data_IF_236324301269
#
_entry.id   IF_236324301269
#
_cell.length_a   1.000
_cell.length_b   1.000
_cell.length_c   1.000
_cell.angle_alpha   90.00
_cell.angle_beta   90.00
_cell.angle_gamma   90.00
#
_symmetry.space_group_name_H-M   'P 1'
#
loop_
_entity.id
_entity.type
_entity.pdbx_description
1 polymer ?
#
# COMPACT_ATOMS: atom_id res chain seq x y z
N UNK A 1 -19.34 -21.39 -13.67
CA UNK A 1 -17.74 -21.36 -13.42
C UNK A 1 -16.65 -21.60 -13.72
N UNK A 2 -16.45 -21.99 -14.57
CA UNK A 2 -15.43 -21.80 -15.90
C UNK A 2 -15.15 -20.15 -15.97
N UNK A 3 -16.08 -19.09 -16.14
CA UNK A 3 -16.01 -17.54 -16.68
C UNK A 3 -15.37 -17.36 -15.41
N UNK A 4 -15.78 -17.83 -13.72
CA UNK A 4 -15.79 -17.12 -12.85
C UNK A 4 -14.09 -17.60 -12.44
N UNK A 5 -13.46 -19.10 -12.43
CA UNK A 5 -12.14 -18.91 -12.57
C UNK A 5 -11.46 -18.81 -13.53
N UNK A 6 -11.76 -18.21 -14.81
CA UNK A 6 -11.16 -17.85 -15.60
C UNK A 6 -10.53 -15.64 -15.27
N UNK A 7 -11.91 -15.46 -14.85
CA UNK A 7 -11.60 -13.70 -14.63
C UNK A 7 -10.99 -13.69 -13.28
N UNK A 8 -11.00 -14.63 -12.47
CA UNK A 8 -9.97 -14.67 -11.26
C UNK A 8 -8.89 -14.79 -10.66
N UNK A 9 -8.32 -15.91 -12.31
CA UNK A 9 -6.97 -16.38 -12.66
C UNK A 9 -6.20 -15.15 -12.84
N UNK A 10 -7.31 -14.53 -14.25
CA UNK A 10 -6.39 -13.20 -14.67
C UNK A 10 -6.22 -12.29 -13.60
N UNK A 11 -7.14 -12.09 -13.20
CA UNK A 11 -6.61 -10.99 -12.01
C UNK A 11 -5.61 -11.11 -11.20
N UNK A 12 -5.38 -12.29 -10.74
CA UNK A 12 -4.49 -12.78 -9.29
C UNK A 12 -3.21 -12.69 -10.60
N UNK A 13 -3.19 -13.28 -11.98
CA UNK A 13 -1.98 -12.90 -12.39
C UNK A 13 -1.57 -12.00 -12.90
N UNK A 14 -2.51 -10.71 -12.98
CA UNK A 14 -2.03 -9.23 -12.92
C UNK A 14 -1.20 -8.53 -12.10
N UNK A 15 -1.86 -8.57 -10.99
CA UNK A 15 -1.86 -8.29 -9.57
C UNK A 15 -0.04 -8.98 -8.99
N UNK A 16 0.02 -10.47 -9.37
CA UNK A 16 1.43 -10.82 -8.91
C UNK A 16 2.34 -10.33 -9.55
N UNK A 17 1.92 -9.72 -11.27
CA UNK A 17 3.01 -9.88 -12.09
C UNK A 17 3.54 -7.82 -11.94
N UNK A 18 1.75 -7.32 -11.32
CA UNK A 18 2.61 -5.57 -10.67
C UNK A 18 3.40 -5.60 -9.54
N UNK A 19 2.83 -6.39 -8.44
CA UNK A 19 3.74 -6.62 -7.11
C UNK A 19 5.11 -7.17 -7.37
N UNK A 20 5.46 -8.04 -8.60
CA UNK A 20 6.86 -8.59 -8.72
C UNK A 20 7.33 -7.32 -9.76
N UNK A 21 6.70 -6.42 -10.38
CA UNK A 21 7.77 -5.00 -11.21
C UNK A 21 8.13 -4.15 -10.06
N UNK A 22 6.86 -3.63 -8.49
CA UNK A 22 7.21 -3.07 -8.20
C UNK A 22 8.25 -3.53 -7.25
N UNK A 23 8.63 -5.05 -6.22
CA UNK A 23 9.93 -5.15 -5.63
C UNK A 23 10.66 -5.22 -6.60
N UNK A 24 11.40 -5.77 -7.67
CA UNK A 24 12.48 -5.19 -8.78
C UNK A 24 12.83 -3.71 -8.65
N UNK A 25 11.66 -2.69 -9.10
CA UNK A 25 12.03 -1.15 -9.34
C UNK A 25 12.18 -1.03 -7.68
N UNK A 26 12.03 -1.48 -6.28
CA UNK A 26 12.40 -1.03 -4.92
C UNK A 26 13.78 -1.61 -4.79
N UNK A 27 14.39 -2.67 -5.61
CA UNK A 27 14.84 -3.38 -5.35
C UNK A 27 16.47 -2.72 -6.24
N UNK A 28 16.18 -2.22 -7.20
CA UNK A 28 17.08 -0.85 -7.84
C UNK A 28 17.82 -0.05 -6.89
N UNK A 29 16.82 0.71 -6.22
CA UNK A 29 17.26 2.10 -5.71
C UNK A 29 18.05 1.63 -4.42
N UNK A 30 17.65 0.12 -4.10
CA UNK A 30 18.59 -0.24 -2.30
C UNK A 30 19.53 -1.01 -2.92
N UNK A 31 19.80 -1.02 -4.20
CA UNK A 31 21.62 -1.30 -4.35
C UNK A 31 22.36 -0.80 -5.01
N UNK A 32 22.33 0.75 -5.07
CA UNK A 32 22.53 1.87 -5.18
C UNK A 32 24.13 1.83 -4.39
N UNK A 33 25.29 1.62 -5.54
CA UNK A 33 26.26 1.74 -4.67
C UNK A 33 26.48 2.84 -3.56
N UNK A 34 27.54 2.78 -2.73
CA UNK A 34 27.46 4.19 -1.17
C UNK A 34 29.21 3.60 -0.82
N UNK A 35 29.61 4.85 -0.66
CA UNK A 35 31.01 4.88 -0.55
C UNK A 35 31.18 5.04 1.29
N UNK A 36 31.82 4.23 1.44
CA UNK A 36 31.81 3.87 3.50
C UNK A 36 33.02 3.52 3.38
N UNK A 37 33.71 3.95 4.78
CA UNK A 37 35.22 3.90 5.36
C UNK A 37 34.74 2.65 6.60
N UNK A 38 35.36 1.65 6.13
CA UNK A 38 34.86 0.38 7.16
C UNK A 38 36.76 -0.04 7.32
N UNK A 39 37.11 -0.12 8.85
CA UNK A 39 38.52 -0.09 9.05
C UNK A 39 39.50 0.43 8.38
N UNK A 40 39.21 1.73 8.42
CA UNK A 40 40.19 2.95 7.80
C UNK A 40 40.47 2.27 6.15
N UNK A 41 39.40 1.46 5.20
CA UNK A 41 39.61 1.39 4.19
C UNK A 41 38.52 1.71 3.37
N UNK A 42 38.58 2.38 2.25
CA UNK A 42 37.15 3.07 1.59
C UNK A 42 36.71 1.96 0.97
N UNK A 43 35.31 1.92 0.86
CA UNK A 43 34.69 0.82 -0.04
C UNK A 43 33.60 1.35 -0.43
N UNK A 44 32.87 0.66 -1.54
CA UNK A 44 31.77 0.76 -1.94
C UNK A 44 30.76 -0.38 -1.72
N UNK A 45 29.67 -0.07 -0.78
CA UNK A 45 28.46 -1.21 -0.47
C UNK A 45 27.09 -0.80 -1.17
N UNK A 46 26.31 -1.16 -1.19
CA UNK A 46 25.21 -1.11 -1.34
C UNK A 46 24.11 -0.54 -0.16
N UNK A 47 23.12 0.06 -0.41
CA UNK A 47 22.69 1.27 0.71
C UNK A 47 22.39 0.21 1.50
N UNK A 48 21.41 -0.66 1.08
CA UNK A 48 20.91 -1.77 2.24
C UNK A 48 21.71 -2.45 3.27
N UNK A 49 23.00 -2.43 3.12
CA UNK A 49 23.95 -2.75 3.81
C UNK A 49 24.44 -1.65 4.81
N UNK A 50 24.23 -0.56 4.77
CA UNK A 50 24.54 0.47 5.75
C UNK A 50 23.88 0.21 7.17
N UNK A 51 24.89 0.35 8.20
CA UNK A 51 24.04 -0.01 9.16
C UNK A 51 24.59 1.31 10.06
N UNK A 52 24.43 1.56 11.94
CA UNK A 52 24.32 2.67 12.71
C UNK A 52 26.42 2.69 12.81
N UNK A 53 26.72 3.69 12.88
CA UNK A 53 28.14 3.87 13.08
C UNK A 53 29.08 3.90 11.72
N UNK A 54 28.09 3.30 10.52
CA UNK A 54 29.24 3.51 9.67
C UNK A 54 29.72 5.11 9.24
N UNK A 55 30.70 4.96 8.67
CA UNK A 55 31.50 6.19 7.86
C UNK A 55 30.94 6.41 6.49
N UNK A 56 30.38 7.30 5.88
CA UNK A 56 30.12 7.54 4.62
C UNK A 56 30.57 8.65 4.30
N UNK A 57 31.06 8.40 3.43
CA UNK A 57 31.82 10.06 2.11
C UNK A 57 30.41 10.70 1.44
N UNK A 58 30.38 11.64 1.10
CA UNK A 58 29.12 12.34 0.59
C UNK A 58 29.62 13.20 -0.73
N UNK A 59 29.93 13.10 -1.81
CA UNK A 59 30.43 13.78 -2.97
C UNK A 59 28.89 14.41 -3.66
N UNK A 60 29.09 15.27 -4.14
CA UNK A 60 28.03 16.18 -5.15
C UNK A 60 27.22 15.15 -6.09
N UNK A 61 25.98 15.29 -5.91
CA UNK A 61 24.92 14.98 -6.82
C UNK A 61 25.05 12.98 -6.33
N UNK A 62 25.14 12.99 -4.81
CA UNK A 62 24.92 11.51 -4.37
C UNK A 62 23.61 12.16 -3.31
N UNK A 63 23.11 10.90 -3.29
CA UNK A 63 21.38 11.34 -2.42
C UNK A 63 22.57 10.30 -1.18
N UNK A 64 21.82 11.16 0.17
CA UNK A 64 22.61 10.71 1.60
C UNK A 64 21.75 9.68 1.65
N UNK A 65 21.88 8.42 2.12
CA UNK A 65 21.47 7.28 2.43
C UNK A 65 21.03 7.22 3.51
N UNK A 66 21.56 7.74 4.38
CA UNK A 66 21.02 7.53 6.15
C UNK A 66 20.94 8.68 6.70
N UNK A 67 19.88 9.06 8.17
CA UNK A 67 20.71 10.48 9.10
C UNK A 67 21.75 9.66 9.43
N UNK A 68 22.62 11.37 9.29
CA UNK A 68 23.79 10.91 10.41
C UNK A 68 24.31 12.41 10.90
N UNK A 69 25.48 12.41 11.54
CA UNK A 69 26.11 13.50 11.75
C UNK A 69 27.57 13.87 11.36
N UNK A 70 28.05 14.72 10.43
CA UNK A 70 28.87 15.42 10.34
C UNK A 70 30.14 15.43 10.97
N UNK A 71 31.27 14.49 10.20
CA UNK A 71 32.24 14.73 11.07
C UNK A 71 33.29 15.33 9.75
N UNK A 72 32.99 15.95 8.99
CA UNK A 72 33.98 16.79 7.98
C UNK A 72 32.63 17.17 7.02
N UNK A 73 33.09 18.80 6.91
CA UNK A 73 31.99 19.04 5.63
C UNK A 73 33.45 20.31 5.14
N UNK A 74 33.28 20.08 4.03
CA UNK A 74 33.89 21.27 3.07
C UNK A 74 32.98 21.87 1.94
N UNK A 75 32.45 22.95 2.10
CA UNK A 75 31.72 23.83 1.74
C UNK A 75 30.59 22.71 1.37
N UNK A 76 29.69 22.36 2.32
CA UNK A 76 28.58 21.40 2.07
C UNK A 76 27.51 21.84 1.71
N UNK A 77 26.97 21.58 0.59
CA UNK A 77 25.23 22.56 0.58
C UNK A 77 24.46 20.91 -0.04
N UNK A 78 23.00 21.21 0.71
CA UNK A 78 22.26 19.82 1.04
C UNK A 78 21.39 20.36 -0.03
N UNK A 79 20.50 20.00 -0.43
CA UNK A 79 19.38 19.72 -0.97
C UNK A 79 18.20 19.31 0.10
N UNK A 80 17.31 20.01 0.97
CA UNK A 80 16.18 19.16 1.74
C UNK A 80 15.00 19.33 1.74
N UNK A 81 14.82 19.84 -0.18
CA UNK A 81 13.58 20.07 -0.21
C UNK A 81 12.10 19.17 -0.33
N UNK A 82 12.47 17.70 0.10
CA UNK A 82 11.73 16.98 0.21
C UNK A 82 11.61 16.63 1.50
N UNK A 83 11.88 17.65 2.62
CA UNK A 83 11.40 17.17 4.07
C UNK A 83 11.63 18.53 4.43
N UNK A 84 12.20 19.76 4.26
CA UNK A 84 11.81 20.92 4.52
C UNK A 84 11.40 21.69 3.50
N UNK A 85 11.24 21.82 2.97
CA UNK A 85 11.27 22.19 1.37
C UNK A 85 12.14 23.45 0.77
N UNK A 86 13.41 23.08 1.52
CA UNK A 86 14.18 24.17 1.45
C UNK A 86 15.54 23.73 0.39
N UNK A 87 15.61 24.16 -0.83
CA UNK A 87 16.76 23.81 -1.93
C UNK A 87 17.77 23.82 -2.01
N UNK A 88 18.50 25.06 -0.85
CA UNK A 88 20.04 24.81 -0.51
C UNK A 88 20.16 24.92 1.12
N UNK A 89 21.19 24.30 1.37
CA UNK A 89 21.11 24.03 2.91
C UNK A 89 22.89 24.20 3.08
N UNK A 90 23.46 25.27 3.81
CA UNK A 90 24.89 25.35 4.00
C UNK A 90 24.69 24.02 5.51
N UNK A 91 25.76 22.95 5.10
CA UNK A 91 25.89 22.29 5.92
C UNK A 91 27.45 22.50 6.63
N UNK A 92 27.59 22.62 7.81
CA UNK A 92 29.00 22.79 8.60
C UNK A 92 29.06 22.07 10.27
N UNK A 93 30.49 21.70 10.42
CA UNK A 93 30.71 21.29 11.49
C UNK A 93 31.41 22.45 13.00
N UNK A 94 31.52 23.59 12.44
CA UNK A 94 31.25 24.92 12.84
C UNK A 94 30.50 25.30 13.39
N UNK A 95 30.40 25.17 14.38
CA UNK A 95 29.52 25.68 15.95
C UNK A 95 28.96 27.38 15.58
N UNK A 96 30.16 28.15 15.17
CA UNK A 96 29.85 29.37 14.99
C UNK A 96 29.05 30.06 13.71
N UNK A 97 29.34 29.13 13.17
CA UNK A 97 28.23 29.10 11.77
C UNK A 97 27.33 28.02 11.55
N UNK A 98 26.44 27.57 12.79
CA UNK A 98 25.38 27.06 12.71
C UNK A 98 24.22 27.87 12.35
N UNK A 99 23.23 27.46 11.36
CA UNK A 99 21.86 28.07 11.70
C UNK A 99 20.93 28.01 12.49
N UNK A 100 20.74 29.00 13.73
CA UNK A 100 19.49 28.98 14.44
C UNK A 100 18.15 28.28 13.92
N UNK A 101 17.85 29.34 12.96
CA UNK A 101 16.29 29.29 12.20
C UNK A 101 16.17 27.47 11.40
N UNK A 102 17.54 27.18 11.20
CA UNK A 102 17.34 25.99 10.23
C UNK A 102 16.35 25.16 10.39
N UNK A 103 15.33 23.53 9.91
CA UNK A 103 15.07 22.95 10.64
C UNK A 103 15.46 21.54 10.85
N UNK A 104 16.86 21.86 10.56
CA UNK A 104 17.93 20.26 10.99
C UNK A 104 18.97 21.56 11.50
N UNK A 105 19.49 20.63 12.61
CA UNK A 105 21.15 21.42 13.20
C UNK A 105 21.66 21.50 11.73
N UNK A 106 22.78 22.37 11.58
CA UNK A 106 23.72 22.71 10.72
C UNK A 106 24.61 21.29 10.19
N UNK A 107 24.85 20.61 11.51
CA UNK A 107 26.40 19.29 11.41
C UNK A 107 25.48 18.00 11.40
N UNK A 108 23.71 18.14 10.83
CA UNK A 108 23.07 16.34 10.69
C UNK A 108 22.84 16.91 9.13
N UNK A 109 22.67 15.65 8.53
CA UNK A 109 22.41 15.45 7.34
C UNK A 109 21.28 14.22 7.31
N UNK A 110 20.54 14.26 6.55
CA UNK A 110 18.80 13.11 6.43
C UNK A 110 18.95 12.64 5.34
N UNK A 111 18.66 11.30 5.60
CA UNK A 111 18.17 10.30 4.57
C UNK A 111 17.49 11.14 3.48
N UNK A 112 17.98 10.50 1.91
CA UNK A 112 16.99 11.37 0.96
C UNK A 112 17.20 12.56 0.39
N UNK A 113 18.22 13.56 1.32
CA UNK A 113 18.29 14.56 1.12
C UNK A 113 19.65 14.50 -0.57
N UNK A 114 19.74 15.51 -0.87
CA UNK A 114 20.84 15.42 -2.36
C UNK A 114 21.68 16.49 -1.73
N UNK A 115 23.19 15.87 -2.07
CA UNK A 115 24.56 17.05 -1.82
C UNK A 115 24.57 17.65 -3.41
N UNK A 116 23.94 18.90 -3.20
CA UNK A 116 24.11 19.89 -4.13
C UNK A 116 25.62 20.21 -4.47
N UNK A 117 26.61 21.12 -3.41
CA UNK A 117 28.02 20.98 -3.84
C UNK A 117 28.76 20.98 -2.36
N UNK A 118 29.73 20.55 -3.24
CA UNK A 118 30.93 20.56 -1.77
C UNK A 118 31.25 18.89 -1.54
N UNK A 119 31.87 18.46 -0.06
CA UNK A 119 32.40 16.95 0.40
C UNK A 119 31.76 17.02 1.85
N UNK A 120 31.87 16.15 1.83
CA UNK A 120 31.73 15.30 3.48
C UNK A 120 31.23 14.12 4.22
N UNK A 121 31.84 13.79 5.11
CA UNK A 121 32.18 12.65 5.48
C UNK A 121 31.19 12.26 6.93
N UNK A 122 30.34 11.21 7.17
CA UNK A 122 29.23 11.71 7.98
C UNK A 122 29.42 10.07 8.90
N UNK A 123 29.36 10.11 10.09
CA UNK A 123 28.75 9.42 10.58
C UNK A 123 27.63 8.53 10.88
N UNK A 124 27.31 7.49 10.88
CA UNK A 124 25.45 7.47 10.38
C UNK A 124 25.19 6.73 11.89
N UNK A 125 23.69 7.40 12.19
CA UNK A 125 23.31 7.04 13.31
C UNK A 125 21.81 6.78 13.39
N UNK A 126 20.67 6.75 12.28
CA UNK A 126 19.92 6.36 12.10
C UNK A 126 19.65 5.71 10.91
N UNK A 127 18.89 4.67 10.50
CA UNK A 127 18.70 3.83 9.41
C UNK A 127 17.27 3.39 9.10
N UNK A 128 17.07 3.08 7.97
CA UNK A 128 15.25 2.60 7.49
C UNK A 128 14.40 3.31 8.42
N UNK A 129 13.25 3.07 8.86
CA UNK A 129 12.13 3.66 9.39
C UNK A 129 12.80 4.38 10.45
N UNK A 130 14.08 3.95 11.16
CA UNK A 130 13.78 4.91 11.98
C UNK A 130 14.35 6.79 11.65
N UNK A 131 15.05 6.64 10.85
CA UNK A 131 15.36 8.17 10.24
C UNK A 131 14.23 8.90 9.89
N UNK A 132 14.50 10.34 9.96
CA UNK A 132 13.12 11.27 9.62
C UNK A 132 12.46 11.05 8.51
N UNK A 133 12.67 10.50 7.05
CA UNK A 133 11.92 10.46 6.04
C UNK A 133 11.07 8.77 6.68
N UNK A 134 11.25 8.36 7.16
CA UNK A 134 11.62 7.14 7.55
C UNK A 134 9.83 7.29 8.58
N UNK A 135 10.31 7.89 9.20
CA UNK A 135 8.96 8.52 10.30
C UNK A 135 8.13 8.96 9.35
N UNK A 136 8.05 9.53 8.52
CA UNK A 136 7.13 10.53 7.90
C UNK A 136 6.41 9.50 6.71
N UNK A 137 7.40 8.45 5.92
CA UNK A 137 6.52 7.41 5.46
C UNK A 137 5.61 6.70 6.58
N UNK A 138 6.08 6.15 7.82
CA UNK A 138 5.49 5.22 8.66
C UNK A 138 4.05 5.98 8.98
N UNK A 139 4.07 7.27 9.18
CA UNK A 139 2.96 8.17 9.58
C UNK A 139 1.99 8.32 8.58
N UNK A 140 2.88 8.57 6.94
CA UNK A 140 1.25 8.78 6.14
C UNK A 140 0.77 7.23 5.97
N UNK A 141 1.42 6.15 6.28
CA UNK A 141 1.03 4.80 6.38
C UNK A 141 0.09 4.35 6.99
N UNK A 142 -0.13 4.76 8.41
CA UNK A 142 -0.65 4.06 9.34
C UNK A 142 -1.82 5.43 9.39
N UNK A 143 -1.61 6.30 8.94
CA UNK A 143 -2.75 7.71 8.54
C UNK A 143 -4.06 7.21 7.41
N UNK A 144 -3.31 6.22 6.22
CA UNK A 144 -3.85 6.04 5.25
C UNK A 144 -5.33 4.50 5.74
N UNK A 145 -5.12 4.31 7.04
CA UNK A 145 -5.49 3.42 7.49
C UNK A 145 -6.97 4.20 8.29
N UNK A 146 -6.85 5.16 8.60
CA UNK A 146 -8.45 6.04 9.04
C UNK A 146 -9.37 6.50 7.61
N UNK A 147 -9.81 5.51 7.74
CA UNK A 147 -11.41 5.83 6.85
C UNK A 147 -11.45 7.30 6.71
N UNK A 148 -11.86 7.76 5.42
CA UNK A 148 -12.28 9.53 5.75
C UNK A 148 -13.89 8.78 6.12
N UNK A 149 -14.23 10.21 6.20
CA UNK A 149 -16.00 10.16 6.50
C UNK A 149 -16.43 9.67 5.40
N UNK A 150 -16.63 10.02 4.05
CA UNK A 150 -17.43 9.68 2.96
C UNK A 150 -16.86 8.52 3.23
N UNK A 151 -16.02 7.16 2.93
CA UNK A 151 -15.98 5.97 2.75
C UNK A 151 -16.86 5.62 3.89
N UNK A 152 -17.01 5.90 5.16
CA UNK A 152 -17.49 5.20 6.23
C UNK A 152 -19.45 5.70 5.72
N UNK A 153 -19.57 6.87 5.25
CA UNK A 153 -21.17 7.02 5.01
C UNK A 153 -21.56 6.16 3.51
N UNK A 154 -20.45 5.68 2.58
CA UNK A 154 -20.48 5.40 1.44
C UNK A 154 -20.44 3.71 2.09
N UNK A 155 -19.58 3.17 3.28
CA UNK A 155 -19.77 1.42 3.49
C UNK A 155 -21.32 1.89 4.16
N UNK A 156 -21.85 2.59 5.18
CA UNK A 156 -23.07 2.26 5.88
C UNK A 156 -24.17 2.32 4.90
N UNK A 157 -23.91 3.11 3.46
CA UNK A 157 -25.28 3.11 2.53
C UNK A 157 -25.17 1.78 1.86
N UNK A 158 -23.45 0.96 1.16
CA UNK A 158 -23.76 0.01 0.91
C UNK A 158 -24.18 -1.23 1.69
N UNK A 159 -23.75 -0.95 2.90
CA UNK A 159 -24.66 -1.97 3.88
C UNK A 159 -25.94 -2.49 3.84
N UNK A 160 -26.79 -0.75 3.80
CA UNK A 160 -28.42 -0.76 4.09
C UNK A 160 -29.11 -1.25 2.85
N UNK A 161 -28.18 -0.84 1.53
CA UNK A 161 -28.48 -1.64 0.31
C UNK A 161 -28.76 -2.61 -0.16
N UNK A 162 -27.43 -3.76 0.04
CA UNK A 162 -27.45 -4.44 0.13
C UNK A 162 -28.23 -5.88 1.52
N UNK A 163 -28.49 -5.41 2.63
CA UNK A 163 -29.80 -5.53 3.15
C UNK A 163 -30.97 -6.02 2.61
N UNK A 164 -31.63 -4.60 1.71
CA UNK A 164 -32.79 -4.07 1.22
C UNK A 164 -32.73 -5.54 0.33
N UNK A 165 -31.51 -5.28 -0.88
CA UNK A 165 -31.51 -6.48 -1.61
C UNK A 165 -31.33 -8.13 -1.59
N UNK A 166 -30.56 -8.34 -0.32
CA UNK A 166 -31.33 -9.55 0.43
C UNK A 166 -32.45 -9.93 0.71
N UNK A 167 -33.04 -8.93 0.93
CA UNK A 167 -34.72 -9.08 1.73
C UNK A 167 -35.32 -9.55 0.51
N UNK A 168 -35.35 -8.70 -0.42
CA UNK A 168 -36.32 -8.51 -1.37
C UNK A 168 -35.58 -9.86 -2.06
N UNK A 169 -34.22 -10.15 -2.21
CA UNK A 169 -34.09 -11.69 -3.17
C UNK A 169 -34.97 -12.99 -2.41
N UNK A 170 -34.84 -12.65 -1.28
CA UNK A 170 -35.03 -13.88 -0.36
C UNK A 170 -36.53 -14.13 -0.17
N UNK A 171 -37.69 -12.84 -0.01
CA UNK A 171 -39.09 -12.54 -0.65
C UNK A 171 -39.19 -13.23 -1.84
N UNK A 172 -38.77 -12.90 -2.78
CA UNK A 172 -38.77 -13.05 -4.01
C UNK A 172 -39.09 -14.81 -3.94
N UNK A 173 -38.05 -15.49 -3.45
CA UNK A 173 -36.92 -17.04 -3.25
C UNK A 173 -38.71 -17.55 -2.80
N UNK A 174 -38.88 -17.22 -1.97
CA UNK A 174 -39.99 -18.04 -0.85
C UNK A 174 -41.11 -18.02 -1.83
N UNK A 175 -42.27 -16.66 -2.46
CA UNK A 175 -42.91 -16.36 -3.02
C UNK A 175 -43.07 -16.99 -4.10
N UNK A 176 -42.33 -17.20 -5.04
CA UNK A 176 -42.31 -17.88 -6.24
C UNK A 176 -42.15 -19.63 -6.04
N UNK A 177 -41.25 -19.72 -5.25
CA UNK A 177 -40.98 -21.17 -4.92
C UNK A 177 -42.28 -21.84 -4.41
N UNK A 178 -42.94 -21.37 -3.27
CA UNK A 178 -44.28 -21.34 -2.46
C UNK A 178 -45.46 -21.72 -3.59
N UNK A 179 -45.22 -20.75 -4.71
CA UNK A 179 -46.67 -20.36 -5.45
C UNK A 179 -46.17 -21.67 -6.31
N UNK A 180 -45.11 -21.87 -6.93
CA UNK A 180 -45.14 -22.91 -7.71
C UNK A 180 -44.77 -24.15 -7.65
N UNK A 181 -44.78 -24.78 -6.42
CA UNK A 181 -44.90 -25.94 -5.56
C UNK A 181 -46.14 -26.16 -5.47
N UNK A 182 -47.07 -24.87 -4.79
CA UNK A 182 -47.79 -25.22 -4.70
C UNK A 182 -49.33 -25.72 -5.71
N UNK A 183 -48.45 -24.84 -6.97
CA UNK A 183 -49.49 -25.39 -8.10
C UNK A 183 -49.07 -26.63 -8.79
N UNK A 184 -47.59 -27.17 -8.40
CA UNK A 184 -47.27 -28.37 -8.83
C UNK A 184 -47.68 -29.06 -7.97
N UNK A 185 -47.86 -28.90 -6.83
CA UNK A 185 -48.66 -30.32 -6.07
C UNK A 185 -49.94 -30.93 -5.96
N UNK A 186 -50.74 -29.67 -6.62
CA UNK A 186 -52.10 -29.46 -6.67
C UNK A 186 -52.56 -30.07 -7.96
N UNK A 187 -51.79 -30.46 -8.82
CA UNK A 187 -51.99 -31.01 -9.85
C UNK A 187 -51.27 -32.51 -10.50
N UNK A 188 -50.16 -32.83 -9.49
CA UNK A 188 -49.48 -33.86 -9.78
C UNK A 188 -49.12 -34.28 -8.17
N UNK A 189 -49.54 -36.03 -8.27
CA UNK A 189 -48.85 -36.70 -7.06
C UNK A 189 -47.38 -36.96 -7.06
N UNK A 190 -47.12 -37.10 -5.77
CA UNK A 190 -45.65 -37.13 -5.66
C UNK A 190 -45.47 -38.79 -5.44
N UNK A 191 -45.51 -39.64 -6.65
CA UNK A 191 -44.89 -40.79 -6.50
C UNK A 191 -43.89 -41.74 -6.83
N UNK A 192 -42.85 -40.63 -7.60
CA UNK A 192 -42.01 -41.12 -8.18
C UNK A 192 -40.75 -40.11 -8.36
N UNK A 193 -39.62 -40.81 -8.40
CA UNK A 193 -38.46 -40.14 -8.74
C UNK A 193 -38.29 -38.86 -9.55
N UNK A 194 -39.89 -38.70 -10.72
CA UNK A 194 -39.73 -37.30 -11.63
C UNK A 194 -39.85 -36.55 -10.81
N UNK A 195 -40.92 -36.67 -9.89
CA UNK A 195 -41.97 -35.84 -8.90
C UNK A 195 -40.39 -34.66 -8.27
N UNK A 196 -39.71 -35.84 -7.81
CA UNK A 196 -38.74 -35.17 -6.71
C UNK A 196 -37.75 -34.49 -7.22
N UNK A 197 -37.16 -35.03 -9.14
CA UNK A 197 -36.58 -33.93 -9.57
C UNK A 197 -37.88 -32.55 -10.35
N UNK A 198 -38.57 -32.59 -10.30
CA UNK A 198 -39.32 -31.49 -10.87
C UNK A 198 -39.43 -30.19 -9.54
N UNK A 199 -39.59 -30.91 -8.55
CA UNK A 199 -39.75 -29.89 -7.08
C UNK A 199 -37.73 -29.26 -6.86
N UNK A 200 -37.24 -30.16 -7.01
CA UNK A 200 -35.73 -29.87 -7.47
C UNK A 200 -35.07 -28.65 -8.55
N UNK A 201 -35.67 -28.85 -9.51
CA UNK A 201 -35.94 -27.59 -10.63
C UNK A 201 -36.57 -26.52 -10.06
N UNK A 202 -37.83 -26.50 -9.86
CA UNK A 202 -38.23 -25.45 -9.26
C UNK A 202 -37.45 -24.53 -8.20
N UNK A 203 -37.01 -25.53 -7.32
CA UNK A 203 -36.41 -24.80 -6.04
C UNK A 203 -34.99 -23.63 -6.64
N UNK A 204 -34.61 -24.84 -7.47
CA UNK A 204 -33.35 -24.50 -8.06
C UNK A 204 -33.63 -23.13 -9.38
N UNK A 205 -34.44 -23.30 -9.66
CA UNK A 205 -34.50 -22.06 -11.09
C UNK A 205 -34.99 -20.70 -10.03
N UNK A 206 -35.52 -20.86 -8.90
CA UNK A 206 -35.69 -19.59 -8.16
C UNK A 206 -34.51 -19.27 -7.26
N UNK A 207 -33.92 -20.22 -6.61
CA UNK A 207 -32.72 -19.61 -5.87
C UNK A 207 -31.58 -18.73 -6.69
N UNK A 208 -31.40 -19.50 -7.98
CA UNK A 208 -30.50 -18.88 -9.23
C UNK A 208 -31.06 -17.35 -9.36
N UNK A 209 -32.68 -17.80 -9.67
CA UNK A 209 -32.68 -15.87 -9.91
C UNK A 209 -32.64 -14.91 -8.39
N UNK A 210 -32.46 -15.54 -7.08
CA UNK A 210 -32.57 -14.95 -6.02
C UNK A 210 -30.87 -14.69 -5.94
N UNK A 211 -29.94 -15.60 -6.54
CA UNK A 211 -28.72 -15.16 -6.26
C UNK A 211 -28.56 -14.00 -7.00
N UNK A 212 -28.75 -14.13 -8.31
CA UNK A 212 -28.58 -12.79 -9.46
C UNK A 212 -29.15 -11.62 -8.82
N UNK A 213 -30.25 -11.43 -8.41
CA UNK A 213 -31.07 -9.97 -7.61
C UNK A 213 -29.84 -9.89 -6.82
N UNK A 214 -29.33 -10.83 -5.57
CA UNK A 214 -28.47 -10.28 -4.71
C UNK A 214 -27.28 -10.06 -5.26
N UNK A 215 -26.29 -10.29 -6.34
CA UNK A 215 -25.33 -10.10 -7.42
C UNK A 215 -25.30 -8.56 -8.03
N UNK A 216 -26.76 -8.26 -8.58
CA UNK A 216 -26.61 -7.16 -9.14
C UNK A 216 -27.25 -6.03 -7.95
N UNK A 217 -27.57 -6.10 -6.91
CA UNK A 217 -28.12 -5.26 -5.78
C UNK A 217 -26.80 -4.68 -5.30
N UNK A 218 -25.50 -5.78 -4.66
CA UNK A 218 -24.57 -5.37 -4.45
C UNK A 218 -23.53 -4.26 -5.20
N UNK A 219 -23.50 -3.01 -5.12
CA UNK A 219 -22.66 -1.99 -5.71
C UNK A 219 -21.22 -2.37 -5.69
N UNK A 220 -21.00 -2.98 -7.39
CA UNK A 220 -19.51 -2.85 -7.92
C UNK A 220 -18.64 -1.39 -8.11
N UNK A 221 -17.74 -1.41 -7.02
CA UNK A 221 -16.83 -0.18 -6.70
C UNK A 221 -16.92 0.49 -5.97
N UNK A 222 -17.65 -0.08 -4.77
CA UNK A 222 -17.35 0.20 -3.22
C UNK A 222 -15.74 -0.40 -3.05
N UNK A 223 -14.92 0.32 -2.31
CA UNK A 223 -14.03 0.08 -2.31
C UNK A 223 -13.91 -0.72 -0.56
N UNK A 224 -13.78 -2.23 -0.96
CA UNK A 224 -13.84 -3.59 0.02
C UNK A 224 -12.49 -2.98 1.04
#
# INVERSE_FOLDING_TARGET
FFAIFLATGIGFYFEYDANKKFDLLNAVGEETPVTVIRNGKVREIPRKEIVVGDIVVLNTGEEIPADGILLEAISLQVNESNLTGELMVNKTINEELFDEEATYPSNEVMRGTTVVDGHGIMKVERVGDSTEIGKVARQATEQSEEETPLNIQLTKLAGFIGKIGFTIATLTFIVFTAKDLYSYLNVNEITDWHGWMAIARIVLKYFMMAVTLIVVAVPEGLPM
#
